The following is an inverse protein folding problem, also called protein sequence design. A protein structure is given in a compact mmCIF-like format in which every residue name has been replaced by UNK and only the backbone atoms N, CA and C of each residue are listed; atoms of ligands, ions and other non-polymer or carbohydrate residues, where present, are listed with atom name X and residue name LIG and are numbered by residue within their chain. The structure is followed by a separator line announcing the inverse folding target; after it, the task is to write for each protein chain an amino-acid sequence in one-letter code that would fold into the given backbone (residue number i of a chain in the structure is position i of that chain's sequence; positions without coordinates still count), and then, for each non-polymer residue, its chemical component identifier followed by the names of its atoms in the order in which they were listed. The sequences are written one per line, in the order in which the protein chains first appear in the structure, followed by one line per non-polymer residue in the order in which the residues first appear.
data_IF_103608029715
#
_entry.id   IF_103608029715
#
_cell.length_a   1.000
_cell.length_b   1.000
_cell.length_c   1.000
_cell.angle_alpha   90.00
_cell.angle_beta   90.00
_cell.angle_gamma   90.00
#
_symmetry.space_group_name_H-M   'P 1'
#
loop_
_entity.id
_entity.type
_entity.pdbx_description
1 polymer ?
#
# COMPACT_ATOMS: atom_id res chain seq x y z
N UNK A 1 23.64 -17.39 13.06
CA UNK A 1 23.06 -18.77 13.40
C UNK A 1 24.48 -19.93 12.82
N UNK A 2 24.67 -20.50 13.56
CA UNK A 2 26.31 -21.79 13.15
C UNK A 2 25.37 -22.44 12.58
N UNK A 3 26.28 -22.66 10.72
CA UNK A 3 26.12 -23.48 9.76
C UNK A 3 25.70 -24.79 9.36
N UNK A 4 26.21 -25.42 10.87
CA UNK A 4 26.49 -26.58 11.49
C UNK A 4 25.34 -27.52 11.90
N UNK A 5 24.15 -26.47 12.27
CA UNK A 5 22.96 -27.00 12.22
C UNK A 5 22.21 -27.41 11.37
N UNK A 6 22.54 -27.34 10.35
CA UNK A 6 21.62 -28.10 9.24
C UNK A 6 21.63 -29.31 8.24
N UNK A 7 21.51 -30.40 8.75
CA UNK A 7 21.52 -31.55 8.29
C UNK A 7 20.28 -32.21 7.28
N UNK A 8 21.25 -32.35 6.20
CA UNK A 8 20.21 -33.22 5.33
C UNK A 8 20.44 -33.93 4.64
N UNK A 9 19.61 -35.01 4.74
CA UNK A 9 19.56 -36.81 4.76
C UNK A 9 20.61 -37.59 5.35
N UNK A 10 20.71 -37.08 6.84
CA UNK A 10 21.85 -37.21 7.97
C UNK A 10 23.24 -36.62 8.16
N UNK A 11 23.64 -35.75 6.81
CA UNK A 11 24.79 -35.34 6.49
C UNK A 11 25.17 -33.73 7.05
N UNK A 12 25.53 -33.57 7.93
CA UNK A 12 25.88 -31.79 7.90
C UNK A 12 26.82 -31.43 6.61
N UNK A 13 26.09 -29.73 6.45
CA UNK A 13 26.79 -29.15 5.26
C UNK A 13 28.04 -29.02 5.25
N UNK A 14 28.49 -29.22 7.25
CA UNK A 14 30.01 -28.96 6.56
C UNK A 14 30.96 -30.05 6.23
N UNK A 15 30.30 -30.89 6.59
CA UNK A 15 31.12 -32.32 6.03
C UNK A 15 30.84 -32.70 4.83
N UNK A 16 29.62 -32.09 3.76
CA UNK A 16 29.21 -32.03 2.60
C UNK A 16 30.50 -31.41 1.69
N UNK A 17 30.57 -29.84 2.40
CA UNK A 17 31.63 -29.19 1.40
C UNK A 17 33.21 -29.72 2.07
N UNK A 18 33.06 -30.41 2.78
CA UNK A 18 34.82 -31.35 3.45
C UNK A 18 35.34 -32.11 2.14
N UNK A 19 34.14 -32.89 1.72
CA UNK A 19 34.08 -34.13 1.06
C UNK A 19 34.09 -33.65 -0.50
N UNK A 20 33.46 -32.30 -0.48
CA UNK A 20 33.46 -31.98 -2.28
C UNK A 20 35.22 -31.00 -2.55
N UNK A 21 35.44 -30.44 -1.37
CA UNK A 21 37.48 -30.04 -1.35
C UNK A 21 37.94 -31.56 -1.23
N UNK A 22 37.45 -32.37 -0.63
CA UNK A 22 38.73 -33.65 -0.51
C UNK A 22 38.88 -33.87 -2.11
N UNK A 23 38.23 -33.81 -2.96
CA UNK A 23 38.44 -34.13 -4.70
C UNK A 23 38.50 -33.19 -5.32
N UNK A 24 39.23 -32.12 -4.70
CA UNK A 24 40.46 -31.55 -5.47
C UNK A 24 39.73 -30.26 -6.29
N UNK A 25 38.53 -29.93 -5.84
CA UNK A 25 37.20 -28.95 -6.68
C UNK A 25 37.97 -27.21 -5.74
N UNK A 26 37.45 -27.02 -6.23
CA UNK A 26 38.19 -25.40 -5.69
C UNK A 26 36.67 -24.79 -5.19
N UNK A 27 36.93 -23.91 -3.92
CA UNK A 27 35.62 -23.40 -3.08
C UNK A 27 34.70 -23.17 -3.84
N UNK A 28 34.37 -22.04 -4.58
CA UNK A 28 33.69 -21.85 -5.85
C UNK A 28 32.74 -22.53 -6.33
N UNK A 29 33.32 -23.80 -6.68
CA UNK A 29 32.85 -25.01 -7.83
C UNK A 29 32.32 -25.51 -6.40
N UNK A 30 32.82 -25.62 -5.04
CA UNK A 30 32.24 -26.34 -4.14
C UNK A 30 30.91 -26.18 -3.56
N UNK A 31 31.01 -24.61 -3.70
CA UNK A 31 29.77 -23.27 -3.05
C UNK A 31 28.32 -24.16 -4.32
N UNK A 32 29.07 -24.25 -5.59
CA UNK A 32 27.92 -24.32 -6.59
C UNK A 32 27.50 -25.68 -6.34
N UNK A 33 28.57 -26.67 -6.32
CA UNK A 33 27.90 -28.12 -6.57
C UNK A 33 26.72 -28.54 -4.91
N UNK A 34 27.31 -27.63 -3.88
CA UNK A 34 26.91 -27.60 -2.35
C UNK A 34 24.81 -27.14 -2.76
N UNK A 35 25.43 -25.84 -3.73
CA UNK A 35 24.01 -25.15 -3.85
C UNK A 35 23.39 -25.65 -4.61
N UNK A 36 23.40 -26.72 -5.39
CA UNK A 36 22.79 -27.33 -6.54
C UNK A 36 22.16 -28.56 -5.99
N UNK A 37 22.95 -29.19 -5.17
CA UNK A 37 22.28 -30.27 -4.12
C UNK A 37 21.80 -29.86 -2.97
N UNK A 38 21.42 -28.92 -2.48
CA UNK A 38 20.89 -27.97 -1.33
C UNK A 38 19.48 -28.15 -2.31
N UNK A 39 19.11 -27.46 -3.43
CA UNK A 39 18.22 -27.08 -4.44
C UNK A 39 17.59 -28.27 -4.34
N UNK A 40 18.41 -29.24 -5.24
CA UNK A 40 17.45 -30.51 -5.29
C UNK A 40 16.72 -31.63 -3.95
N UNK A 41 17.91 -31.22 -2.84
CA UNK A 41 17.12 -32.15 -2.02
C UNK A 41 16.23 -31.23 -1.24
N UNK A 42 15.83 -29.73 -1.43
CA UNK A 42 15.00 -29.28 -0.97
C UNK A 42 13.60 -29.17 -1.44
N UNK A 43 13.88 -29.28 -3.05
CA UNK A 43 12.88 -29.60 -3.72
C UNK A 43 12.23 -30.89 -3.81
N UNK A 44 12.23 -31.50 -3.16
CA UNK A 44 11.76 -32.92 -3.46
C UNK A 44 11.35 -33.24 -1.92
N UNK A 45 10.89 -32.34 -0.64
CA UNK A 45 10.88 -32.39 0.40
C UNK A 45 8.84 -32.32 -0.11
N UNK A 46 8.24 -33.33 0.78
CA UNK A 46 6.93 -33.07 0.85
C UNK A 46 6.55 -31.64 1.53
N UNK A 47 5.87 -30.53 0.64
CA UNK A 47 5.47 -29.34 1.33
C UNK A 47 4.30 -29.38 1.82
N UNK A 48 3.96 -28.81 3.30
CA UNK A 48 3.19 -28.87 3.92
C UNK A 48 2.67 -27.24 3.99
N UNK A 49 1.32 -26.92 3.91
CA UNK A 49 1.06 -25.75 4.05
C UNK A 49 0.63 -25.32 5.73
N UNK A 50 1.94 -24.32 5.86
CA UNK A 50 1.62 -23.93 7.63
C UNK A 50 1.71 -22.31 7.65
N UNK A 51 0.72 -21.64 8.11
CA UNK A 51 0.71 -20.67 8.46
C UNK A 51 1.88 -19.91 8.71
N UNK A 52 2.52 -18.69 8.48
CA UNK A 52 3.90 -18.68 9.20
C UNK A 52 3.33 -17.15 10.43
N UNK A 53 2.29 -16.67 10.37
CA UNK A 53 2.24 -15.99 10.92
C UNK A 53 0.83 -16.62 11.94
N UNK A 54 0.82 -16.28 13.11
CA UNK A 54 -0.71 -17.17 14.01
C UNK A 54 -1.36 -15.69 13.70
N UNK A 55 -2.79 -16.51 13.44
CA UNK A 55 -4.10 -15.46 12.85
C UNK A 55 -4.84 -16.08 14.58
N UNK A 56 -4.80 -14.88 15.62
CA UNK A 56 -5.42 -15.66 17.03
C UNK A 56 -6.96 -14.93 16.76
N UNK A 57 -7.47 -16.07 16.60
CA UNK A 57 -9.00 -15.94 17.19
C UNK A 57 -9.97 -14.82 17.75
N UNK A 58 -8.73 -14.71 18.86
CA UNK A 58 -9.26 -13.40 19.56
C UNK A 58 -8.22 -12.46 19.93
N UNK A 59 -8.85 -11.41 19.78
CA UNK A 59 -7.91 -10.01 20.39
C UNK A 59 -8.47 -9.03 21.24
N UNK A 60 -7.70 -9.96 22.83
CA UNK A 60 -7.86 -9.67 23.79
C UNK A 60 -8.10 -7.93 24.27
N UNK A 61 -6.62 -7.75 23.79
CA UNK A 61 -6.69 -5.61 23.68
C UNK A 61 -7.70 -5.23 23.06
N UNK A 62 -8.43 -6.00 21.94
CA UNK A 62 -9.81 -5.63 21.33
C UNK A 62 -11.21 -5.65 22.24
N UNK A 63 -11.09 -5.92 22.66
CA UNK A 63 -12.37 -5.95 24.31
C UNK A 63 -13.05 -4.93 24.24
N UNK A 64 -14.26 -4.88 24.51
CA UNK A 64 -15.06 -3.73 24.59
C UNK A 64 -14.28 -3.35 26.25
N UNK A 65 -14.20 -1.79 26.44
CA UNK A 65 -14.31 -1.74 28.07
C UNK A 65 -15.17 -0.73 28.23
N UNK A 66 -16.15 -0.35 27.98
CA UNK A 66 -16.86 0.74 28.51
C UNK A 66 -18.02 -0.12 29.58
N UNK A 67 -18.05 0.51 30.67
CA UNK A 67 -19.27 0.64 31.57
C UNK A 67 -19.59 2.07 31.67
N UNK A 68 -20.59 1.79 31.31
CA UNK A 68 -22.02 2.78 32.03
C UNK A 68 -21.77 3.22 33.76
N UNK A 69 -21.47 4.73 33.84
CA UNK A 69 -21.53 5.48 34.93
C UNK A 69 -22.61 6.40 35.29
N UNK A 70 -23.84 6.69 34.52
CA UNK A 70 -24.68 7.20 34.71
C UNK A 70 -25.97 6.06 34.61
N UNK A 71 -26.67 6.16 35.90
CA UNK A 71 -27.36 5.38 36.14
C UNK A 71 -28.87 6.19 36.54
N UNK A 72 -29.82 6.26 35.86
CA UNK A 72 -31.14 7.10 36.41
C UNK A 72 -31.78 6.36 37.42
N UNK A 73 -31.74 6.82 38.33
CA UNK A 73 -33.62 6.70 39.35
C UNK A 73 -34.71 6.68 38.93
N UNK A 74 -35.65 6.09 38.16
CA UNK A 74 -36.92 7.28 38.06
C UNK A 74 -37.41 7.95 39.09
N UNK A 75 -37.65 9.45 39.04
CA UNK A 75 -38.10 10.29 39.85
C UNK A 75 -39.66 10.47 40.25
N UNK A 76 -40.12 10.07 41.55
CA UNK A 76 -41.50 9.81 41.81
C UNK A 76 -42.06 11.35 42.07
N UNK A 77 -43.11 11.72 41.82
CA UNK A 77 -44.15 12.23 42.04
C UNK A 77 -44.31 12.82 43.34
N UNK A 78 -44.39 14.39 43.87
CA UNK A 78 -44.55 14.62 45.54
C UNK A 78 -43.44 14.32 46.46
N UNK A 79 -42.23 12.85 45.79
CA UNK A 79 -41.25 12.83 46.63
C UNK A 79 -40.06 13.27 46.42
N UNK A 80 -39.70 13.29 44.85
CA UNK A 80 -38.61 13.66 44.59
C UNK A 80 -38.39 14.93 44.24
N UNK A 81 -36.82 16.02 44.65
CA UNK A 81 -36.82 16.66 44.33
C UNK A 81 -35.81 17.28 42.75
N UNK A 82 -35.82 17.80 42.06
CA UNK A 82 -35.32 18.21 40.24
C UNK A 82 -34.73 19.01 41.00
N UNK A 83 -33.37 19.05 40.67
CA UNK A 83 -32.61 20.31 41.17
C UNK A 83 -31.16 20.74 40.29
N UNK A 84 -30.28 21.61 39.70
CA UNK A 84 -29.29 21.82 39.41
C UNK A 84 -28.03 21.23 39.98
N UNK A 85 -28.04 21.75 41.10
CA UNK A 85 -27.13 21.49 42.03
C UNK A 85 -27.46 20.67 43.01
N UNK A 86 -26.62 19.49 43.70
CA UNK A 86 -26.56 18.23 44.36
C UNK A 86 -27.01 19.06 45.47
N UNK A 87 -27.55 18.16 46.54
CA UNK A 87 -28.65 18.71 47.46
C UNK A 87 -28.42 16.97 48.53
N UNK A 88 -28.50 16.98 50.20
CA UNK A 88 -28.33 16.27 50.88
C UNK A 88 -29.19 15.02 50.47
N UNK A 89 -28.98 14.06 50.05
CA UNK A 89 -29.23 12.83 49.50
C UNK A 89 -29.88 12.53 47.99
N UNK A 90 -29.57 13.55 47.39
CA UNK A 90 -30.02 13.67 45.24
C UNK A 90 -28.84 14.13 44.80
N UNK A 91 -28.58 13.28 44.05
CA UNK A 91 -27.60 13.84 42.99
C UNK A 91 -28.19 14.75 41.58
N UNK A 92 -28.27 16.15 41.54
CA UNK A 92 -28.45 17.14 41.12
C UNK A 92 -28.30 16.99 39.34
N UNK A 93 -29.07 17.67 38.55
CA UNK A 93 -28.20 17.35 37.16
C UNK A 93 -27.31 17.57 36.67
N UNK A 94 -26.36 18.48 37.31
CA UNK A 94 -25.16 18.82 36.57
C UNK A 94 -24.19 18.14 36.87
N UNK A 95 -24.29 17.11 37.69
CA UNK A 95 -23.45 15.65 38.26
C UNK A 95 -24.04 14.83 37.37
N UNK A 96 -25.34 14.63 36.77
CA UNK A 96 -25.73 13.75 35.97
C UNK A 96 -25.51 13.46 34.57
N UNK A 97 -25.36 14.94 34.17
CA UNK A 97 -24.84 15.55 32.97
C UNK A 97 -23.49 15.04 32.57
N UNK A 98 -22.61 15.78 33.41
CA UNK A 98 -21.20 15.25 33.64
C UNK A 98 -21.14 13.68 33.55
N UNK A 99 -21.89 12.49 34.34
CA UNK A 99 -22.01 11.71 33.66
C UNK A 99 -22.05 10.95 32.62
N UNK A 100 -23.02 11.43 31.91
CA UNK A 100 -23.48 11.13 30.64
C UNK A 100 -22.58 11.67 29.71
N UNK A 101 -21.51 12.95 30.20
CA UNK A 101 -20.78 13.64 29.04
C UNK A 101 -19.52 12.37 29.07
N UNK A 102 -19.16 11.97 30.14
CA UNK A 102 -18.38 10.88 30.77
C UNK A 102 -18.48 9.35 29.65
N UNK A 103 -19.53 8.46 30.07
CA UNK A 103 -20.30 7.96 29.39
C UNK A 103 -19.95 8.15 27.53
N UNK A 104 -20.21 9.35 27.26
CA UNK A 104 -20.14 9.85 25.77
C UNK A 104 -18.55 9.81 25.16
N UNK A 105 -18.01 10.27 26.75
CA UNK A 105 -16.39 10.11 25.59
C UNK A 105 -15.90 8.69 26.05
N UNK A 106 -16.19 8.16 27.20
CA UNK A 106 -15.51 6.35 26.81
C UNK A 106 -16.13 5.76 25.77
N UNK A 107 -17.37 5.97 25.45
CA UNK A 107 -18.33 4.59 24.09
C UNK A 107 -17.00 5.60 23.00
N UNK A 108 -17.21 6.35 22.70
CA UNK A 108 -15.82 7.40 21.70
C UNK A 108 -14.69 6.97 21.83
N UNK A 109 -13.95 6.43 23.18
CA UNK A 109 -12.69 6.22 23.07
C UNK A 109 -12.74 4.29 22.63
N UNK A 110 -13.61 3.61 23.12
CA UNK A 110 -13.72 2.43 22.85
C UNK A 110 -14.08 2.17 21.31
N UNK A 111 -15.00 3.44 20.82
CA UNK A 111 -15.66 2.98 19.08
C UNK A 111 -14.48 3.45 18.28
N UNK A 112 -13.02 4.43 18.74
CA UNK A 112 -11.64 4.76 18.26
C UNK A 112 -10.82 3.45 18.31
N UNK A 113 -11.05 2.38 19.54
CA UNK A 113 -10.34 1.21 19.74
C UNK A 113 -10.88 0.25 18.77
N UNK A 114 -12.31 0.19 18.34
CA UNK A 114 -12.74 -1.12 17.22
C UNK A 114 -11.93 -0.70 16.23
N UNK A 115 -12.22 0.25 16.12
CA UNK A 115 -11.75 0.73 14.43
C UNK A 115 -10.57 0.90 14.08
N UNK A 116 -9.52 0.84 15.47
CA UNK A 116 -8.20 0.33 15.26
C UNK A 116 -7.70 -0.93 14.64
N UNK A 117 -8.78 -1.81 15.73
CA UNK A 117 -8.59 -3.29 15.67
C UNK A 117 -9.02 -3.60 14.68
N UNK A 118 -10.26 -2.96 13.73
CA UNK A 118 -10.75 -3.73 12.45
C UNK A 118 -9.70 -3.48 11.70
N UNK A 119 -8.88 -2.38 11.45
CA UNK A 119 -7.56 -2.02 10.70
C UNK A 119 -6.48 -2.66 10.71
N UNK A 120 -5.95 -3.07 11.99
CA UNK A 120 -5.02 -4.38 11.86
C UNK A 120 -5.78 -5.79 11.55
N UNK A 121 -6.53 -6.55 11.93
CA UNK A 121 -7.10 -7.23 11.35
C UNK A 121 -6.91 -7.69 10.04
N UNK A 122 -7.95 -5.98 9.38
CA UNK A 122 -7.54 -6.16 7.88
C UNK A 122 -6.25 -6.12 7.22
N UNK A 123 -4.80 -5.91 7.67
CA UNK A 123 -3.34 -5.65 7.69
C UNK A 123 -3.64 -6.98 7.98
N UNK A 124 -3.60 -7.94 8.74
CA UNK A 124 -3.04 -9.00 9.13
C UNK A 124 -3.73 -9.85 7.94
N UNK A 125 -5.29 -9.94 7.95
CA UNK A 125 -5.70 -10.71 6.70
C UNK A 125 -5.22 -10.72 5.67
N UNK A 126 -4.53 -9.59 5.33
CA UNK A 126 -4.17 -9.14 4.25
C UNK A 126 -2.74 -9.78 3.80
N UNK A 127 -2.05 -10.04 5.02
CA UNK A 127 -0.58 -10.48 5.29
C UNK A 127 -0.74 -12.31 4.83
N UNK A 128 -1.60 -12.75 5.64
CA UNK A 128 -2.12 -14.31 5.35
C UNK A 128 -2.61 -14.40 4.16
N UNK A 129 -3.38 -13.01 3.17
CA UNK A 129 -3.79 -13.51 1.74
C UNK A 129 -2.52 -13.49 0.95
N UNK A 130 -1.96 -12.57 0.74
CA UNK A 130 -0.03 -12.69 0.30
C UNK A 130 0.73 -14.22 0.57
N UNK A 131 0.41 -14.35 1.79
CA UNK A 131 1.14 -15.90 1.88
C UNK A 131 0.58 -16.88 1.59
N UNK A 132 -0.68 -17.32 0.94
CA UNK A 132 -1.68 -18.03 0.45
C UNK A 132 -1.46 -17.49 -1.23
N UNK A 133 -1.17 -16.57 -1.98
CA UNK A 133 -0.91 -16.46 -2.89
C UNK A 133 0.55 -16.85 -3.14
N UNK A 134 1.21 -16.56 -2.88
CA UNK A 134 2.90 -17.03 -2.90
C UNK A 134 2.77 -18.40 -3.10
N UNK A 135 1.94 -19.18 -1.94
CA UNK A 135 2.29 -20.82 -1.83
C UNK A 135 1.41 -21.46 -3.31
N UNK A 136 0.36 -20.90 -3.57
CA UNK A 136 -0.37 -20.90 -4.75
C UNK A 136 0.66 -20.57 -5.96
N UNK A 137 1.19 -20.28 -6.20
CA UNK A 137 2.20 -19.44 -6.87
C UNK A 137 3.29 -20.33 -7.34
N UNK A 138 3.57 -20.87 -6.08
CA UNK A 138 4.85 -22.19 -6.07
C UNK A 138 4.00 -23.30 -6.29
N UNK A 139 3.33 -23.83 -6.06
CA UNK A 139 2.46 -24.83 -6.51
C UNK A 139 2.36 -25.13 -8.13
N UNK A 140 1.79 -23.88 -8.82
CA UNK A 140 1.32 -23.65 -10.01
C UNK A 140 2.92 -23.68 -10.83
N UNK A 141 3.83 -23.15 -10.30
CA UNK A 141 5.41 -23.31 -10.83
C UNK A 141 5.81 -24.82 -11.16
N UNK A 142 5.24 -25.92 -10.09
CA UNK A 142 5.91 -27.15 -9.71
C UNK A 142 4.99 -28.26 -10.30
N UNK A 143 3.40 -27.83 -10.69
CA UNK A 143 2.43 -28.26 -11.51
C UNK A 143 3.03 -28.52 -13.36
N UNK A 144 3.09 -26.90 -13.59
CA UNK A 144 3.70 -26.54 -14.67
C UNK A 144 5.32 -27.21 -14.74
N UNK A 145 6.12 -27.44 -14.44
CA UNK A 145 7.28 -27.87 -14.60
C UNK A 145 6.89 -29.63 -14.98
N UNK A 146 5.88 -30.18 -13.84
CA UNK A 146 5.61 -31.57 -14.00
C UNK A 146 4.69 -31.95 -15.48
N UNK A 147 3.89 -31.19 -15.74
CA UNK A 147 3.38 -30.84 -16.88
C UNK A 147 4.24 -30.60 -18.42
N UNK A 148 5.45 -29.95 -18.38
CA UNK A 148 5.92 -29.95 -19.64
C UNK A 148 6.92 -31.11 -19.37
N UNK A 149 6.96 -32.36 -18.55
CA UNK A 149 7.01 -33.70 -18.91
C UNK A 149 8.88 -33.96 -18.54
N UNK A 150 9.44 -34.66 -18.38
CA UNK A 150 10.62 -35.13 -18.56
C UNK A 150 11.43 -34.74 -19.57
N UNK A 151 11.37 -33.72 -20.40
CA UNK A 151 12.22 -33.81 -21.17
C UNK A 151 13.38 -33.17 -20.57
N UNK A 152 14.48 -33.96 -20.92
CA UNK A 152 16.01 -33.80 -20.52
C UNK A 152 16.07 -32.78 -20.80
N UNK A 153 16.05 -32.06 -20.19
CA UNK A 153 16.55 -30.10 -19.57
C UNK A 153 17.70 -30.19 -18.88
N UNK A 154 18.67 -30.29 -20.00
CA UNK A 154 20.03 -30.09 -19.68
C UNK A 154 19.50 -28.84 -18.67
N UNK A 155 20.08 -28.04 -17.07
CA UNK A 155 19.42 -27.03 -17.00
C UNK A 155 20.41 -25.88 -17.50
N UNK A 156 19.73 -25.07 -18.17
CA UNK A 156 20.48 -23.53 -18.26
C UNK A 156 20.80 -23.64 -17.34
N UNK A 157 21.90 -22.95 -17.06
CA UNK A 157 23.04 -22.52 -15.91
C UNK A 157 21.78 -21.17 -14.96
N UNK A 158 20.71 -21.77 -14.36
CA UNK A 158 20.46 -21.05 -13.74
C UNK A 158 21.14 -21.21 -11.85
N UNK A 159 22.02 -19.38 -12.00
CA UNK A 159 22.45 -19.21 -10.89
C UNK A 159 21.43 -19.60 -9.66
N UNK A 160 21.71 -19.48 -8.78
CA UNK A 160 21.56 -20.11 -7.25
C UNK A 160 19.91 -19.23 -7.22
N UNK A 161 18.56 -19.51 -7.05
CA UNK A 161 17.46 -18.72 -6.42
C UNK A 161 17.90 -19.63 -4.91
N UNK A 162 18.84 -18.57 -4.24
CA UNK A 162 18.99 -18.82 -2.94
C UNK A 162 17.30 -19.24 -2.41
N UNK A 163 17.36 -20.42 -1.57
CA UNK A 163 16.57 -20.49 -0.44
C UNK A 163 16.21 -19.74 0.37
N UNK A 164 14.80 -19.12 -0.30
CA UNK A 164 14.60 -18.03 0.85
C UNK A 164 13.91 -17.97 2.12
N UNK A 165 14.56 -17.82 3.22
CA UNK A 165 14.04 -17.81 4.23
C UNK A 165 13.18 -16.82 4.06
N UNK A 166 12.08 -17.42 5.09
CA UNK A 166 11.03 -16.57 5.64
C UNK A 166 11.24 -15.05 5.42
N UNK A 167 10.67 -14.21 4.88
CA UNK A 167 10.86 -12.99 4.31
C UNK A 167 10.32 -12.46 5.36
N UNK A 168 11.28 -12.21 6.43
CA UNK A 168 11.06 -10.92 7.32
C UNK A 168 10.63 -9.31 6.38
N UNK A 169 9.62 -9.10 5.82
CA UNK A 169 8.94 -7.66 5.04
C UNK A 169 8.73 -6.80 6.20
N UNK A 170 8.73 -6.92 7.23
CA UNK A 170 8.60 -5.61 8.41
C UNK A 170 10.28 -5.22 8.68
N UNK A 171 11.88 -5.40 8.16
CA UNK A 171 12.67 -4.84 7.95
C UNK A 171 13.47 -4.88 6.44
N UNK A 172 12.53 -5.05 5.66
CA UNK A 172 13.07 -5.29 4.13
C UNK A 172 13.01 -3.41 3.64
N UNK A 173 14.15 -3.30 3.40
CA UNK A 173 14.51 -1.72 2.57
C UNK A 173 14.53 -2.44 0.96
N UNK A 174 13.66 -1.48 0.54
CA UNK A 174 13.52 -1.29 -0.85
C UNK A 174 14.84 -0.89 -1.44
N UNK A 175 16.37 -1.16 -2.04
CA UNK A 175 16.92 -0.47 -2.62
C UNK A 175 16.86 0.14 -3.94
N UNK A 176 16.53 -0.68 -4.95
CA UNK A 176 16.17 -0.19 -6.42
C UNK A 176 15.20 -1.50 -7.31
N UNK A 177 15.45 -1.15 -8.43
CA UNK A 177 14.77 -2.06 -9.38
C UNK A 177 16.64 -2.68 -10.57
N UNK A 178 16.74 -3.48 -10.96
CA UNK A 178 18.08 -4.01 -11.55
C UNK A 178 17.19 -4.81 -12.67
N UNK A 179 18.39 -4.90 -13.63
CA UNK A 179 18.11 -6.44 -14.41
C UNK A 179 19.00 -7.48 -13.83
N UNK A 180 17.96 -8.82 -14.15
CA UNK A 180 19.45 -10.03 -14.13
C UNK A 180 18.39 -11.02 -14.73
N UNK A 181 19.37 -11.09 -15.70
CA UNK A 181 19.54 -11.85 -16.87
C UNK A 181 18.02 -11.56 -17.56
N UNK A 182 18.09 -10.19 -17.82
CA UNK A 182 17.31 -9.25 -18.87
C UNK A 182 15.91 -9.31 -18.22
N UNK A 183 15.59 -10.14 -17.15
CA UNK A 183 14.46 -9.96 -16.27
C UNK A 183 14.39 -8.53 -15.12
N UNK A 184 13.32 -8.08 -15.16
CA UNK A 184 13.30 -7.01 -14.06
C UNK A 184 12.87 -7.72 -12.39
N UNK A 185 14.03 -7.41 -11.61
CA UNK A 185 14.15 -7.96 -10.36
C UNK A 185 13.93 -6.44 -9.20
N UNK A 186 13.25 -6.58 -8.51
CA UNK A 186 13.41 -5.49 -6.97
C UNK A 186 14.44 -6.23 -6.41
N UNK A 187 15.33 -5.26 -5.51
CA UNK A 187 16.35 -5.53 -4.92
C UNK A 187 16.38 -5.08 -3.97
N UNK A 188 16.27 -5.48 -2.51
CA UNK A 188 15.92 -5.55 -1.24
C UNK A 188 16.99 -5.65 -0.70
N UNK A 189 17.13 -4.41 0.59
CA UNK A 189 18.13 -4.91 1.73
C UNK A 189 17.08 -5.59 3.21
N UNK A 190 17.39 -6.45 3.45
CA UNK A 190 17.19 -7.21 4.84
C UNK A 190 17.98 -7.45 6.05
N UNK A 191 17.34 -7.52 7.16
CA UNK A 191 18.53 -7.72 8.36
C UNK A 191 19.50 -9.17 7.95
N UNK A 192 19.03 -10.04 7.16
CA UNK A 192 19.55 -11.34 6.32
C UNK A 192 20.75 -11.53 5.69
N UNK A 193 20.61 -9.52 4.71
CA UNK A 193 20.94 -9.41 3.82
C UNK A 193 20.43 -8.84 2.79
N UNK A 194 21.31 -8.94 1.32
CA UNK A 194 20.32 -8.24 0.10
C UNK A 194 19.73 -9.41 -0.87
N UNK A 195 18.72 -9.20 -1.18
CA UNK A 195 17.57 -10.27 -1.60
C UNK A 195 16.95 -9.62 -2.95
N UNK A 196 17.10 -10.44 -3.89
CA UNK A 196 16.41 -10.38 -5.04
C UNK A 196 15.14 -10.61 -5.64
N UNK A 197 13.85 -10.13 -5.74
CA UNK A 197 12.27 -10.59 -6.36
C UNK A 197 12.32 -10.64 -7.74
N UNK A 198 11.16 -11.70 -8.20
CA UNK A 198 11.00 -10.87 -9.56
C UNK A 198 9.93 -10.12 -9.23
N UNK A 199 10.10 -9.17 -10.08
CA UNK A 199 9.32 -7.62 -10.55
C UNK A 199 8.02 -8.00 -11.38
N UNK A 200 7.17 -8.90 -10.51
CA UNK A 200 6.27 -9.43 -11.62
C UNK A 200 5.12 -8.49 -11.95
N UNK A 201 5.49 -6.87 -12.03
CA UNK A 201 5.30 -5.99 -12.08
C UNK A 201 6.00 -4.96 -12.59
N UNK A 202 7.21 -4.20 -13.29
CA UNK A 202 7.85 -3.73 -13.12
C UNK A 202 7.92 -2.70 -12.62
N UNK A 203 8.00 -2.48 -11.23
CA UNK A 203 7.45 -1.11 -10.48
C UNK A 203 8.41 0.19 -11.02
N UNK A 204 7.62 0.67 -11.68
CA UNK A 204 8.60 1.97 -12.01
C UNK A 204 9.48 2.56 -11.50
N UNK A 205 10.96 2.82 -11.55
CA UNK A 205 11.50 3.75 -11.08
C UNK A 205 11.18 4.71 -11.09
N UNK A 206 10.38 5.48 -11.65
CA UNK A 206 9.04 6.42 -11.79
C UNK A 206 7.77 6.42 -11.44
N UNK A 207 7.25 6.39 -10.06
CA UNK A 207 6.13 5.87 -9.56
C UNK A 207 4.87 6.76 -10.86
N UNK A 208 5.02 7.73 -11.49
CA UNK A 208 4.24 8.15 -12.63
C UNK A 208 4.21 7.34 -13.47
N UNK A 209 4.76 6.38 -14.19
CA UNK A 209 4.46 5.35 -15.08
C UNK A 209 3.75 4.11 -14.68
N UNK A 210 3.50 4.13 -13.22
CA UNK A 210 2.80 3.18 -13.33
C UNK A 210 0.99 3.65 -14.01
N UNK A 211 0.21 2.86 -14.44
CA UNK A 211 -1.10 3.08 -14.79
C UNK A 211 -1.98 3.70 -14.28
N UNK A 212 -1.79 3.25 -12.49
CA UNK A 212 -2.47 3.28 -11.52
C UNK A 212 -2.62 4.93 -11.14
N UNK A 213 -1.17 5.50 -10.98
CA UNK A 213 -1.08 6.44 -10.70
C UNK A 213 -1.14 7.32 -11.82
N UNK A 214 -0.59 7.02 -13.07
CA UNK A 214 -1.15 8.22 -14.30
C UNK A 214 -2.50 7.71 -14.70
N UNK A 215 -2.99 6.99 -14.60
CA UNK A 215 -4.56 7.58 -14.94
C UNK A 215 -5.41 8.15 -14.00
N UNK A 216 -4.97 8.34 -12.64
CA UNK A 216 -5.79 9.62 -12.49
C UNK A 216 -5.04 10.31 -12.64
N UNK A 217 -4.03 11.06 -13.03
CA UNK A 217 -3.85 12.09 -13.40
C UNK A 217 -3.96 12.40 -14.69
N UNK A 218 -4.26 11.53 -15.60
CA UNK A 218 -4.89 11.66 -16.81
C UNK A 218 -6.49 11.69 -17.22
N UNK A 219 -6.95 11.10 -15.94
CA UNK A 219 -8.70 11.59 -15.82
C UNK A 219 -8.51 13.41 -15.05
N UNK A 220 -7.90 13.55 -14.52
CA UNK A 220 -8.10 14.90 -14.01
C UNK A 220 -7.92 15.67 -14.88
N UNK A 221 -6.91 15.45 -15.38
CA UNK A 221 -6.38 16.51 -16.68
C UNK A 221 -7.38 16.36 -17.74
N UNK A 222 -8.31 15.31 -18.38
CA UNK A 222 -9.25 14.83 -19.14
C UNK A 222 -10.90 15.61 -18.66
N UNK A 223 -10.91 15.92 -17.92
CA UNK A 223 -11.87 16.61 -16.82
C UNK A 223 -12.21 17.75 -17.00
N UNK A 224 -10.84 18.38 -16.39
CA UNK A 224 -10.61 20.52 -16.56
C UNK A 224 -10.68 20.49 -18.25
N UNK A 225 -9.55 19.28 -19.02
CA UNK A 225 -9.19 19.80 -20.21
C UNK A 225 -10.68 19.88 -21.31
N UNK A 226 -11.91 19.26 -20.62
CA UNK A 226 -12.29 19.32 -21.86
C UNK A 226 -13.67 20.00 -21.54
N UNK A 227 -13.75 20.95 -22.39
CA UNK A 227 -14.79 21.74 -22.62
C UNK A 227 -16.35 21.23 -22.27
N UNK A 228 -16.43 20.10 -23.15
CA UNK A 228 -18.20 19.36 -23.46
C UNK A 228 -18.13 18.33 -21.69
N UNK A 229 -17.04 18.63 -21.04
CA UNK A 229 -17.34 17.46 -19.77
C UNK A 229 -17.42 18.58 -18.63
N UNK A 230 -16.54 19.75 -19.02
CA UNK A 230 -16.87 21.05 -18.14
C UNK A 230 -18.69 21.35 -17.89
N UNK A 231 -19.04 21.80 -19.26
CA UNK A 231 -20.62 21.96 -19.45
C UNK A 231 -21.51 21.28 -19.02
N UNK A 232 -21.43 19.92 -18.97
CA UNK A 232 -22.31 18.60 -18.66
C UNK A 232 -22.34 18.62 -16.86
N UNK A 233 -21.12 18.46 -16.83
CA UNK A 233 -21.15 18.54 -15.41
C UNK A 233 -20.56 19.14 -14.14
N UNK A 234 -19.53 20.89 -14.88
CA UNK A 234 -19.26 21.78 -13.81
C UNK A 234 -20.45 22.31 -13.07
N UNK A 235 -20.56 21.57 -11.89
CA UNK A 235 -21.36 22.66 -10.78
C UNK A 235 -22.35 20.81 -10.50
N UNK A 236 -22.46 19.82 -11.48
CA UNK A 236 -23.32 19.06 -11.27
C UNK A 236 -23.21 17.58 -10.69
N UNK A 237 -23.95 16.63 -9.78
CA UNK A 237 -23.93 15.29 -9.06
C UNK A 237 -23.03 15.00 -10.62
N UNK A 238 -21.92 14.04 -10.65
CA UNK A 238 -21.20 13.21 -11.40
C UNK A 238 -21.46 11.47 -10.87
N UNK A 239 -22.09 10.68 -11.55
CA UNK A 239 -21.79 9.26 -11.07
C UNK A 239 -21.13 8.68 -12.04
N UNK A 240 -20.14 7.58 -11.78
CA UNK A 240 -19.65 6.25 -12.51
C UNK A 240 -20.34 6.09 -13.72
N UNK A 241 -21.42 5.23 -13.52
CA UNK A 241 -22.68 5.47 -14.59
C UNK A 241 -22.37 5.95 -15.57
N UNK A 242 -22.82 7.94 -15.54
CA UNK A 242 -22.73 8.92 -16.31
C UNK A 242 -21.33 8.97 -17.14
N UNK A 243 -20.14 8.37 -16.15
CA UNK A 243 -19.10 9.02 -16.87
C UNK A 243 -18.64 8.27 -18.05
N UNK A 244 -18.86 6.47 -17.68
CA UNK A 244 -18.64 5.70 -18.53
C UNK A 244 -20.17 5.66 -19.90
N UNK A 245 -20.98 6.16 -19.60
CA UNK A 245 -22.02 6.36 -20.62
C UNK A 245 -21.27 7.54 -21.51
N UNK A 246 -20.87 8.29 -21.13
CA UNK A 246 -20.63 9.65 -22.07
C UNK A 246 -19.38 9.50 -22.75
N UNK A 247 -18.62 9.10 -21.98
CA UNK A 247 -16.86 9.23 -21.94
C UNK A 247 -16.33 8.14 -22.15
N UNK A 248 -16.73 6.89 -21.94
CA UNK A 248 -16.41 5.54 -21.60
C UNK A 248 -15.10 5.23 -22.43
N UNK A 249 -15.47 5.66 -23.55
CA UNK A 249 -15.01 4.64 -24.94
C UNK A 249 -13.60 6.13 -25.12
N UNK A 250 -13.82 6.90 -24.65
CA UNK A 250 -12.78 7.86 -24.99
C UNK A 250 -11.33 7.67 -24.40
N UNK A 251 -10.19 7.74 -25.21
CA UNK A 251 -8.90 7.76 -24.73
C UNK A 251 -8.22 8.99 -24.22
N UNK A 252 -7.76 8.62 -22.51
CA UNK A 252 -6.76 9.10 -22.11
C UNK A 252 -5.66 9.54 -23.02
N UNK A 253 -4.76 10.34 -22.11
CA UNK A 253 -3.51 10.79 -22.68
C UNK A 253 -2.07 9.74 -21.96
N UNK A 254 -2.75 8.86 -21.25
CA UNK A 254 -1.90 7.61 -20.89
C UNK A 254 -2.48 6.50 -21.64
N UNK A 255 -3.20 6.71 -22.38
CA UNK A 255 -3.37 5.63 -23.59
C UNK A 255 -5.07 4.60 -22.99
N UNK A 256 -5.22 4.89 -22.02
CA UNK A 256 -6.04 4.10 -21.20
C UNK A 256 -7.62 4.72 -21.99
N UNK A 257 -8.71 4.09 -21.47
CA UNK A 257 -10.17 4.51 -22.00
C UNK A 257 -10.28 5.47 -20.52
N UNK A 258 -11.56 6.11 -20.50
CA UNK A 258 -12.22 6.55 -19.21
C UNK A 258 -12.86 5.70 -18.29
N UNK A 259 -13.07 4.03 -19.25
CA UNK A 259 -13.27 3.21 -18.26
C UNK A 259 -12.98 2.24 -17.79
N UNK A 260 -11.42 1.88 -17.78
CA UNK A 260 -10.69 1.54 -17.48
C UNK A 260 -10.09 2.55 -16.02
N UNK A 261 -10.18 3.56 -16.13
CA UNK A 261 -9.25 4.57 -15.46
C UNK A 261 -10.05 4.60 -13.97
N UNK A 262 -11.85 4.18 -14.29
CA UNK A 262 -12.49 4.63 -13.49
C UNK A 262 -13.32 3.22 -12.58
N UNK A 263 -12.30 2.24 -13.46
CA UNK A 263 -12.85 0.51 -13.08
C UNK A 263 -13.23 0.21 -11.46
N UNK A 264 -12.14 1.06 -10.75
CA UNK A 264 -11.78 0.75 -9.75
C UNK A 264 -12.75 1.75 -8.48
N UNK A 265 -13.69 2.53 -8.82
CA UNK A 265 -14.87 3.13 -8.22
C UNK A 265 -16.08 1.84 -8.04
N UNK A 266 -16.86 2.21 -6.89
CA UNK A 266 -18.27 1.01 -6.92
C UNK A 266 -18.85 2.12 -8.31
N UNK A 267 -19.99 1.10 -8.18
CA UNK A 267 -21.03 1.12 -9.75
C UNK A 267 -21.71 2.06 -9.16
N UNK A 268 -22.16 2.44 -7.73
CA UNK A 268 -23.39 3.24 -7.24
C UNK A 268 -22.35 4.34 -7.22
N UNK A 269 -21.49 5.04 -6.63
CA UNK A 269 -20.80 5.93 -6.73
C UNK A 269 -21.14 7.24 -7.26
N UNK A 270 -21.42 8.31 -6.50
CA UNK A 270 -21.49 9.31 -6.93
C UNK A 270 -20.83 10.54 -5.75
N UNK A 271 -20.29 11.74 -6.94
CA UNK A 271 -19.56 12.81 -6.61
C UNK A 271 -20.31 14.29 -6.74
N UNK A 272 -20.36 15.00 -5.76
CA UNK A 272 -20.99 16.63 -6.05
C UNK A 272 -19.78 17.05 -6.57
N UNK A 273 -18.43 17.04 -6.66
CA UNK A 273 -17.36 17.43 -7.98
C UNK A 273 -16.48 16.27 -8.65
N UNK A 274 -16.35 16.97 -9.63
CA UNK A 274 -15.42 16.13 -10.27
C UNK A 274 -13.85 15.76 -9.15
N UNK A 275 -13.46 16.79 -8.64
CA UNK A 275 -11.98 16.58 -8.00
C UNK A 275 -12.38 15.57 -6.26
N UNK A 276 -13.83 15.50 -5.94
CA UNK A 276 -14.35 14.71 -5.28
C UNK A 276 -14.21 12.96 -6.03
N UNK A 277 -14.37 12.67 -7.03
CA UNK A 277 -14.30 11.18 -7.67
C UNK A 277 -12.87 11.45 -8.30
N UNK A 278 -11.80 12.24 -8.45
CA UNK A 278 -10.01 12.10 -7.91
C UNK A 278 -10.18 11.53 -7.56
N UNK A 279 -10.77 12.42 -5.97
CA UNK A 279 -9.67 12.14 -4.48
C UNK A 279 -9.82 10.44 -4.45
N UNK A 280 -11.29 10.12 -4.54
CA UNK A 280 -11.48 8.98 -4.32
C UNK A 280 -10.96 7.68 -5.24
N UNK A 281 -10.52 8.22 -5.97
CA UNK A 281 -10.22 6.98 -7.35
C UNK A 281 -8.67 7.18 -7.02
N UNK A 282 -7.65 8.11 -6.78
CA UNK A 282 -6.81 8.26 -5.55
C UNK A 282 -6.27 7.11 -4.71
N UNK A 283 -7.43 7.34 -4.04
CA UNK A 283 -7.82 6.76 -2.77
C UNK A 283 -7.54 5.33 -2.98
N UNK A 284 -7.76 4.82 -4.00
CA UNK A 284 -8.18 3.70 -4.34
C UNK A 284 -7.23 2.61 -5.56
N UNK A 285 -6.72 3.42 -5.93
CA UNK A 285 -5.50 3.42 -6.69
C UNK A 285 -4.82 2.92 -5.71
N UNK A 286 -3.88 4.16 -4.69
CA UNK A 286 -3.08 4.22 -4.24
C UNK A 286 -3.51 2.74 -2.88
N UNK A 287 -5.03 2.29 -2.79
CA UNK A 287 -5.07 0.91 -2.01
C UNK A 287 -4.47 -0.44 -2.78
N UNK A 288 -5.05 -0.08 -4.10
CA UNK A 288 -4.26 -0.96 -5.13
C UNK A 288 -2.78 -1.55 -4.98
N UNK A 289 -2.14 -0.52 -5.36
CA UNK A 289 -0.44 -0.24 -5.56
C UNK A 289 -0.21 -0.64 -3.81
N UNK A 290 -0.72 -0.40 -2.64
CA UNK A 290 -0.15 -0.78 -1.38
C UNK A 290 -0.68 -2.73 -1.02
N UNK A 291 -1.95 -2.97 -2.01
CA UNK A 291 -1.75 -4.16 -1.89
C UNK A 291 -1.17 -4.21 -2.72
N UNK A 292 -0.33 -4.43 -3.74
CA UNK A 292 0.80 -5.14 -4.77
C UNK A 292 2.00 -5.03 -4.01
N UNK A 293 2.51 -4.60 -2.86
CA UNK A 293 3.81 -4.07 -2.17
C UNK A 293 4.46 -2.86 -3.08
N UNK A 294 3.93 -1.60 -3.90
CA UNK A 294 4.13 -1.10 -4.35
C UNK A 294 5.02 0.47 -3.83
N UNK A 295 4.38 0.20 -2.53
CA UNK A 295 4.25 1.58 -1.45
C UNK A 295 5.86 1.79 -1.18
N UNK A 296 6.79 0.78 -0.98
CA UNK A 296 7.96 1.06 -0.63
C UNK A 296 9.01 1.79 -1.97
N UNK A 297 8.43 1.30 -3.27
CA UNK A 297 8.96 1.44 -4.49
C UNK A 297 8.98 2.70 -4.46
N UNK A 298 8.18 3.03 -4.56
CA UNK A 298 7.34 4.81 -4.54
C UNK A 298 7.59 5.66 -3.52
N UNK A 299 8.03 5.31 -1.92
CA UNK A 299 8.84 5.83 -1.51
C UNK A 299 10.23 6.12 -0.83
N UNK A 300 10.79 5.23 -1.43
CA UNK A 300 11.99 5.25 -2.41
C UNK A 300 12.56 6.08 -3.39
N UNK A 301 11.65 6.13 -4.54
CA UNK A 301 11.50 7.27 -5.68
C UNK A 301 11.26 8.71 -5.15
N UNK A 302 10.04 8.40 -3.79
CA UNK A 302 10.50 9.83 -3.20
C UNK A 302 11.41 10.46 -2.45
N UNK A 303 12.36 9.85 -2.27
CA UNK A 303 13.28 9.86 -1.32
C UNK A 303 12.30 10.16 0.30
N UNK A 304 11.50 9.13 0.73
CA UNK A 304 11.10 9.22 2.25
C UNK A 304 11.14 7.61 2.45
N UNK A 305 10.71 7.24 3.64
CA UNK A 305 11.10 6.18 4.32
C UNK A 305 9.71 6.16 5.46
N UNK A 306 9.07 4.92 5.40
CA UNK A 306 7.86 5.06 6.70
C UNK A 306 6.75 3.98 5.77
N UNK A 307 5.17 4.30 6.65
CA UNK A 307 4.15 3.47 7.19
C UNK A 307 3.42 4.66 5.51
N UNK A 308 1.98 4.24 5.55
CA UNK A 308 1.60 4.66 4.88
C UNK A 308 1.11 6.09 5.17
N UNK A 309 1.41 6.94 3.91
CA UNK A 309 1.03 8.21 3.70
C UNK A 309 2.58 8.76 4.13
N UNK A 310 4.03 8.13 4.23
CA UNK A 310 5.49 9.09 4.27
C UNK A 310 5.55 9.95 3.04
N UNK A 311 4.85 9.55 1.74
CA UNK A 311 4.92 10.05 0.61
C UNK A 311 4.57 11.72 0.41
N UNK A 312 3.41 11.71 2.25
CA UNK A 312 3.13 13.24 1.89
C UNK A 312 4.03 13.93 2.50
N UNK A 313 4.83 13.40 2.71
CA UNK A 313 5.87 14.50 3.66
C UNK A 313 7.49 15.14 2.53
N UNK A 314 6.95 14.02 1.70
CA UNK A 314 8.05 14.24 0.52
C UNK A 314 8.20 15.50 -0.08
N UNK A 315 9.46 15.91 -0.12
CA UNK A 315 9.86 17.21 -1.12
C UNK A 315 8.87 17.21 -1.99
N UNK A 316 8.09 18.47 -2.59
CA UNK A 316 7.69 19.06 -4.08
C UNK A 316 8.74 18.36 -5.00
N UNK A 317 10.01 19.30 -4.90
CA UNK A 317 11.00 18.96 -5.95
C UNK A 317 11.36 17.38 -6.48
N UNK A 318 11.01 16.18 -5.47
CA UNK A 318 10.94 15.16 -5.93
C UNK A 318 9.71 14.57 -6.37
N UNK A 319 8.84 15.12 -7.05
CA UNK A 319 7.50 15.37 -7.74
C UNK A 319 7.82 14.34 -8.99
N UNK A 320 7.68 13.29 -9.72
CA UNK A 320 7.84 13.09 -10.95
C UNK A 320 6.64 13.61 -11.83
N UNK A 321 7.93 13.91 -13.08
CA UNK A 321 6.87 14.94 -13.85
C UNK A 321 6.86 16.32 -13.86
N UNK A 322 7.02 16.82 -12.69
CA UNK A 322 7.14 18.53 -12.55
C UNK A 322 8.89 19.13 -12.74
N UNK A 323 8.59 20.15 -13.34
CA UNK A 323 10.18 20.84 -14.10
C UNK A 323 10.80 21.36 -12.54
N UNK A 324 11.51 21.89 -12.23
CA UNK A 324 12.34 22.38 -11.30
C UNK A 324 12.12 23.81 -11.13
N UNK A 325 11.67 24.63 -12.07
CA UNK A 325 11.27 25.59 -12.17
C UNK A 325 10.34 26.26 -11.64
N UNK A 326 8.79 24.83 -11.57
CA UNK A 326 7.36 24.45 -11.06
C UNK A 326 7.64 24.05 -10.06
N UNK A 327 8.69 23.49 -9.48
CA UNK A 327 9.18 23.29 -8.35
C UNK A 327 9.20 24.54 -7.32
N UNK A 328 10.33 25.43 -7.79
CA UNK A 328 10.87 25.83 -6.76
C UNK A 328 9.30 27.43 -7.46
N UNK A 329 8.49 27.38 -7.97
CA UNK A 329 7.44 28.29 -7.73
C UNK A 329 6.34 28.15 -6.99
N UNK A 330 5.69 26.75 -6.69
CA UNK A 330 5.10 26.30 -5.69
C UNK A 330 5.89 26.44 -4.65
N UNK A 331 7.34 25.72 -4.10
CA UNK A 331 7.92 26.25 -3.05
C UNK A 331 7.66 27.74 -2.61
N UNK A 332 8.13 28.32 -3.22
CA UNK A 332 8.09 30.27 -3.08
C UNK A 332 6.77 30.39 -2.48
N UNK A 333 5.70 29.55 -2.79
CA UNK A 333 4.41 29.99 -2.92
C UNK A 333 4.19 29.24 -1.33
N UNK A 334 4.79 28.19 -0.85
CA UNK A 334 4.44 28.01 0.32
C UNK A 334 4.37 26.35 -0.04
N UNK A 335 4.19 25.90 -0.96
CA UNK A 335 3.91 24.26 -1.35
C UNK A 335 4.79 23.21 -1.30
N UNK A 336 5.84 23.33 -0.60
CA UNK A 336 7.05 22.63 -0.14
C UNK A 336 7.17 21.29 -0.10
N UNK A 337 5.25 20.34 -0.03
CA UNK A 337 5.28 18.98 0.06
C UNK A 337 4.50 18.70 -1.05
N UNK A 338 4.76 17.01 -1.16
CA UNK A 338 3.65 16.66 -1.63
C UNK A 338 2.19 16.51 -1.47
N UNK A 339 2.38 16.35 0.24
CA UNK A 339 0.96 16.34 1.04
C UNK A 339 0.16 17.91 0.28
N UNK A 340 1.06 19.01 0.36
CA UNK A 340 0.77 20.65 0.46
C UNK A 340 0.09 20.94 -0.75
N UNK A 341 1.08 19.83 -1.51
CA UNK A 341 0.03 20.02 -3.18
C UNK A 341 -1.27 19.34 -3.61
N UNK A 342 -1.48 17.91 -2.67
CA UNK A 342 -2.38 17.63 -2.77
C UNK A 342 -3.40 18.24 -2.07
N UNK A 343 -3.26 18.76 -1.00
CA UNK A 343 -4.35 19.37 -0.16
C UNK A 343 -5.01 20.75 -1.25
N UNK A 344 -3.59 21.11 -2.19
CA UNK A 344 -4.25 22.34 -2.76
C UNK A 344 -5.07 22.24 -3.80
N UNK A 345 -6.02 23.57 -4.00
CA UNK A 345 -6.73 23.41 -5.05
C UNK A 345 -6.05 24.17 -6.41
N UNK A 346 -6.90 23.32 -7.44
CA UNK A 346 -6.17 23.73 -8.73
C UNK A 346 -6.10 25.27 -9.41
N UNK A 347 -6.78 25.78 -8.59
CA UNK A 347 -6.91 27.53 -8.73
C UNK A 347 -5.45 28.30 -7.52
N UNK A 348 -5.13 27.90 -6.94
CA UNK A 348 -4.17 28.57 -5.66
C UNK A 348 -2.47 27.70 -6.77
N UNK A 349 -2.95 26.19 -6.69
CA UNK A 349 -1.35 25.50 -8.00
C UNK A 349 -1.04 26.52 -8.82
N UNK A 350 -2.13 26.88 -9.96
CA UNK A 350 -2.18 27.70 -10.87
C UNK A 350 -1.38 29.43 -10.25
N UNK A 351 -2.02 29.65 -9.93
CA UNK A 351 -1.89 31.14 -9.35
C UNK A 351 -0.08 30.85 -8.68
N UNK A 352 0.31 30.31 -8.03
CA UNK A 352 1.66 29.58 -7.19
C UNK A 352 2.40 29.80 -8.79
N UNK A 353 1.85 29.02 -9.50
CA UNK A 353 2.95 28.96 -10.83
C UNK A 353 3.21 29.95 -11.52
N UNK A 354 1.77 30.80 -11.62
CA UNK A 354 2.05 31.60 -12.88
C UNK A 354 2.88 33.01 -12.19
N UNK A 355 2.66 33.22 -10.57
CA UNK A 355 3.32 33.91 -10.27
C UNK A 355 4.78 33.97 -10.12
N UNK A 356 5.45 32.50 -10.51
CA UNK A 356 6.85 32.28 -10.42
C UNK A 356 7.32 32.12 -11.89
N UNK A 357 6.39 32.66 -12.96
CA UNK A 357 6.68 32.95 -14.74
C UNK A 357 6.65 31.37 -14.81
N UNK A 358 6.29 30.64 -14.41
CA UNK A 358 5.95 29.30 -14.88
C UNK A 358 4.52 29.10 -15.25
N UNK A 359 4.54 29.08 -16.91
CA UNK A 359 2.95 28.92 -17.24
C UNK A 359 2.68 27.02 -17.50
N UNK A 360 1.72 26.37 -17.11
CA UNK A 360 0.89 25.50 -17.01
C UNK A 360 -0.51 25.55 -17.39
N UNK A 361 -1.12 24.56 -18.28
CA UNK A 361 -2.32 24.70 -18.14
C UNK A 361 -3.49 24.29 -16.98
N UNK A 362 -4.52 24.43 -17.06
CA UNK A 362 -5.43 23.81 -15.84
C UNK A 362 -5.11 22.50 -15.86
N UNK A 363 -5.27 22.16 -16.88
CA UNK A 363 -5.66 20.31 -17.03
C UNK A 363 -4.34 19.67 -16.42
N UNK A 364 -3.36 19.81 -16.78
CA UNK A 364 -1.78 19.84 -16.04
C UNK A 364 -1.65 19.67 -14.95
N UNK A 365 -2.44 21.08 -14.44
CA UNK A 365 -1.87 21.37 -12.71
C UNK A 365 -3.09 20.49 -12.02
N UNK A 366 -3.85 20.10 -13.29
CA UNK A 366 -5.11 18.92 -12.46
C UNK A 366 -4.22 17.62 -12.39
N UNK A 367 -3.98 17.35 -13.31
CA UNK A 367 -2.71 16.24 -13.69
C UNK A 367 -1.71 15.90 -12.79
N UNK A 368 -0.92 16.65 -12.40
CA UNK A 368 -0.28 17.00 -10.97
C UNK A 368 -1.01 17.10 -9.74
N UNK A 369 -1.59 17.70 -9.88
CA UNK A 369 -2.81 18.09 -8.57
C UNK A 369 -3.05 15.88 -8.12
N UNK A 370 -3.69 15.43 -8.73
CA UNK A 370 -4.06 14.26 -8.70
C UNK A 370 -3.01 13.03 -8.28
N UNK A 371 -1.85 13.37 -9.00
CA UNK A 371 -0.65 12.39 -8.87
C UNK A 371 -0.28 12.62 -7.86
N UNK A 372 -0.10 14.05 -7.18
CA UNK A 372 -0.01 13.81 -6.01
C UNK A 372 -1.08 13.39 -4.61
N UNK A 373 -2.16 13.38 -4.75
CA UNK A 373 -3.19 12.92 -3.94
C UNK A 373 -3.21 11.58 -4.09
N UNK A 374 -2.67 10.58 -5.08
CA UNK A 374 -2.44 9.53 -5.62
C UNK A 374 -0.98 8.99 -4.59
N UNK A 375 -0.12 9.52 -4.66
CA UNK A 375 1.16 9.30 -3.63
C UNK A 375 1.11 9.41 -2.43
N UNK A 376 -0.06 10.65 -1.51
CA UNK A 376 -0.21 11.00 -0.49
C UNK A 376 -0.46 10.12 0.10
N UNK A 377 -1.41 9.09 -0.24
CA UNK A 377 -2.20 7.99 0.24
C UNK A 377 -1.24 6.37 0.22
N UNK A 378 -0.25 6.43 -0.61
CA UNK A 378 0.48 5.28 -0.73
C UNK A 378 1.67 5.23 0.50
#
# INVERSE_FOLDING_TARGET
MAVDTLQLDGMAISDVMKSIRDTGVGDSEASIILGNWLIQQGARQQRVFNYQTDFPATEPDCAETFTPSFHHTDWVDGESVVQAQQSAGEEGFNSRLHKIEQDFAAVRTDLGQVFACLAHMRAEIRSLLDELRTQINLINADLFNLAQGHRTYEPPSFPPVSFIPPFDATNAHFIGSTKYFDKDVAVWQTSQGTIMLPNVTPTPSNPASDPRVSGTASLAKFMTSNPQFLQQFGGKTLTKADLIKNYGTQTLDNGMSVADAVSILPDAASYGTPDALVSDLAERQAGAIRSAGGSEVVHAALGVQGAPGAASGAAIASLPGLSSSAAAALSKSGITTVGQLAAANSTDINKALSTGGVAMNLGDVAATSALAKTLTHL
#
